data_IF_274822504708
#
_entry.id   IF_274822504708
#
_cell.length_a   1.000
_cell.length_b   1.000
_cell.length_c   1.000
_cell.angle_alpha   90.00
_cell.angle_beta   90.00
_cell.angle_gamma   90.00
#
_symmetry.space_group_name_H-M   'P 1'
#
loop_
_entity.id
_entity.type
_entity.pdbx_description
1 polymer ?
#
# COMPACT_ATOMS: atom_id res chain seq x y z
N UNK A 1 -73.16 -37.83 30.66
CA UNK A 1 -72.53 -38.91 29.88
C UNK A 1 -71.24 -39.21 29.88
N UNK A 2 -70.72 -40.27 30.93
CA UNK A 2 -69.41 -40.60 30.95
C UNK A 2 -68.37 -39.49 31.33
N UNK A 3 -67.78 -39.54 32.93
CA UNK A 3 -67.10 -40.53 33.78
C UNK A 3 -65.60 -40.19 32.72
N UNK A 4 -64.12 -39.47 33.53
CA UNK A 4 -63.82 -40.48 33.99
C UNK A 4 -62.75 -39.51 34.85
N UNK A 5 -62.32 -40.49 36.10
CA UNK A 5 -61.50 -39.96 37.88
C UNK A 5 -60.26 -40.22 37.33
N UNK A 6 -59.31 -39.59 37.63
CA UNK A 6 -57.95 -40.02 38.66
C UNK A 6 -57.38 -39.36 39.57
N UNK A 7 -56.99 -40.17 40.46
CA UNK A 7 -57.06 -39.70 42.02
C UNK A 7 -55.65 -39.47 42.23
N UNK A 8 -55.22 -37.96 42.90
CA UNK A 8 -53.99 -37.48 43.80
C UNK A 8 -53.63 -39.13 44.35
N UNK A 9 -51.69 -38.84 44.41
CA UNK A 9 -51.21 -39.63 44.85
C UNK A 9 -49.75 -38.80 45.26
N UNK A 10 -49.70 -38.46 47.03
CA UNK A 10 -49.11 -37.74 47.61
C UNK A 10 -47.21 -38.31 47.96
N UNK A 11 -46.16 -37.48 47.42
CA UNK A 11 -45.22 -37.80 47.86
C UNK A 11 -43.85 -36.60 48.14
N UNK A 12 -44.15 -36.64 49.80
CA UNK A 12 -43.21 -35.77 50.38
C UNK A 12 -41.84 -35.68 50.19
N UNK A 13 -40.52 -35.33 49.77
CA UNK A 13 -39.78 -35.46 49.41
C UNK A 13 -38.46 -34.55 50.55
N UNK A 14 -38.00 -35.14 51.65
CA UNK A 14 -36.97 -34.61 52.59
C UNK A 14 -36.14 -33.42 52.06
N UNK A 15 -35.93 -32.36 52.28
CA UNK A 15 -35.16 -31.49 52.22
C UNK A 15 -33.47 -32.20 52.84
N UNK A 16 -32.86 -32.13 51.87
CA UNK A 16 -31.28 -32.76 52.75
C UNK A 16 -29.97 -31.34 52.16
N UNK A 17 -29.89 -30.94 53.30
CA UNK A 17 -28.61 -29.68 53.11
C UNK A 17 -27.37 -30.51 53.42
N UNK A 18 -27.37 -29.88 51.81
CA UNK A 18 -25.65 -30.20 51.47
C UNK A 18 -24.94 -28.68 51.53
N UNK A 19 -23.23 -29.04 52.30
CA UNK A 19 -22.88 -27.73 52.45
C UNK A 19 -22.51 -27.46 51.32
N UNK A 20 -22.16 -25.85 51.12
CA UNK A 20 -21.54 -25.64 49.67
C UNK A 20 -20.29 -24.95 49.85
N UNK A 21 -19.37 -25.95 49.49
CA UNK A 21 -17.83 -25.53 49.15
C UNK A 21 -17.57 -24.48 48.46
N UNK A 22 -17.71 -23.53 48.67
CA UNK A 22 -16.92 -22.57 47.75
C UNK A 22 -15.13 -22.98 47.38
N UNK A 23 -15.03 -23.77 46.44
CA UNK A 23 -13.98 -23.89 45.60
C UNK A 23 -13.82 -22.37 44.56
N UNK A 24 -13.03 -21.63 45.46
CA UNK A 24 -12.33 -20.76 44.29
C UNK A 24 -11.54 -20.94 43.18
N UNK A 25 -12.08 -21.92 42.26
CA UNK A 25 -11.33 -22.11 40.88
C UNK A 25 -10.73 -21.09 40.73
N UNK A 26 -9.16 -20.67 41.04
CA UNK A 26 -8.56 -19.77 40.06
C UNK A 26 -8.57 -20.71 38.54
N UNK A 27 -9.58 -19.87 37.58
CA UNK A 27 -9.22 -20.42 36.07
C UNK A 27 -7.45 -20.41 36.04
N UNK A 28 -7.00 -21.40 35.01
CA UNK A 28 -5.71 -21.01 34.83
C UNK A 28 -5.52 -20.43 33.88
N UNK A 29 -4.77 -19.13 33.80
CA UNK A 29 -4.24 -17.56 32.68
C UNK A 29 -4.35 -18.94 31.51
N UNK A 30 -5.25 -18.57 30.83
CA UNK A 30 -5.20 -18.63 29.34
C UNK A 30 -3.49 -18.48 28.66
N UNK A 31 -2.91 -19.49 28.40
CA UNK A 31 -1.43 -19.63 27.89
C UNK A 31 -1.43 -18.36 26.67
N UNK A 32 -0.90 -17.02 26.99
CA UNK A 32 -0.96 -16.52 26.27
C UNK A 32 0.38 -15.90 25.15
N UNK A 33 0.80 -17.50 24.54
CA UNK A 33 1.74 -17.95 23.56
C UNK A 33 1.82 -16.29 22.76
N UNK A 34 3.65 -15.56 22.50
CA UNK A 34 3.80 -14.28 21.79
C UNK A 34 5.20 -15.10 21.38
N UNK A 35 5.03 -14.97 19.75
CA UNK A 35 6.31 -15.17 19.53
C UNK A 35 6.97 -13.90 18.63
N UNK A 36 8.16 -13.31 18.94
CA UNK A 36 8.79 -12.00 18.79
C UNK A 36 9.97 -12.44 17.75
N UNK A 37 10.43 -11.56 16.89
CA UNK A 37 11.90 -12.17 15.99
C UNK A 37 12.05 -10.44 15.52
N UNK A 38 13.24 -10.05 15.65
CA UNK A 38 13.75 -8.43 15.49
C UNK A 38 14.88 -8.15 15.32
N UNK A 39 15.46 -7.45 14.59
CA UNK A 39 17.08 -7.27 14.05
C UNK A 39 17.93 -6.63 15.41
N UNK A 40 18.80 -7.03 15.46
CA UNK A 40 20.20 -6.45 16.08
C UNK A 40 20.49 -5.00 16.00
N UNK A 41 19.71 -4.40 14.95
CA UNK A 41 19.42 -2.78 14.82
C UNK A 41 17.84 -2.92 14.61
N UNK A 42 17.59 -1.08 15.59
CA UNK A 42 16.10 -0.91 15.37
C UNK A 42 15.67 -0.52 13.77
N UNK A 43 16.58 0.27 13.39
CA UNK A 43 16.28 0.70 11.94
C UNK A 43 16.37 -0.61 11.03
N UNK A 44 16.96 -1.65 11.21
CA UNK A 44 16.53 -3.11 10.46
C UNK A 44 17.37 -2.61 9.16
N UNK A 45 18.51 -1.53 8.94
CA UNK A 45 19.16 -1.27 8.26
C UNK A 45 20.64 -1.66 8.52
N UNK A 46 21.48 -2.30 7.14
CA UNK A 46 22.95 -2.41 6.84
C UNK A 46 23.65 -2.11 5.96
N UNK A 47 24.61 -2.37 6.03
CA UNK A 47 25.74 -2.54 4.18
C UNK A 47 25.81 -3.65 3.88
N UNK A 48 26.17 -3.92 2.60
CA UNK A 48 26.24 -5.04 2.14
C UNK A 48 27.30 -5.52 2.66
N UNK A 49 27.65 -6.69 2.91
CA UNK A 49 28.65 -7.73 3.83
C UNK A 49 28.88 -7.53 5.53
N UNK A 50 28.04 -6.52 5.82
CA UNK A 50 27.64 -6.99 7.20
C UNK A 50 26.89 -7.79 8.38
N UNK A 51 27.13 -7.89 8.99
CA UNK A 51 26.51 -9.02 9.79
C UNK A 51 25.04 -8.91 10.23
N UNK A 52 24.05 -8.99 9.77
CA UNK A 52 22.47 -8.77 10.54
C UNK A 52 22.21 -9.91 11.52
N UNK A 53 21.91 -10.08 12.54
CA UNK A 53 21.16 -11.06 13.41
C UNK A 53 19.43 -10.59 13.41
N UNK A 54 19.12 -11.56 13.54
CA UNK A 54 17.55 -11.88 14.21
C UNK A 54 17.31 -12.82 15.19
N UNK A 55 16.98 -12.06 16.28
CA UNK A 55 16.96 -12.34 17.47
C UNK A 55 15.34 -12.72 17.92
N UNK A 56 15.30 -14.14 18.59
CA UNK A 56 13.78 -14.76 18.68
C UNK A 56 13.38 -14.66 19.77
N UNK A 57 12.51 -14.67 20.07
CA UNK A 57 11.87 -14.55 21.71
C UNK A 57 10.76 -15.86 21.85
N UNK A 58 10.44 -15.93 22.73
CA UNK A 58 8.72 -16.97 22.63
C UNK A 58 8.36 -16.77 24.67
N UNK A 59 7.63 -15.97 24.57
CA UNK A 59 6.69 -15.64 26.07
C UNK A 59 5.37 -16.24 25.73
N UNK A 60 5.15 -16.46 27.14
CA UNK A 60 3.72 -17.00 27.79
C UNK A 60 3.28 -15.99 28.74
N UNK A 61 2.15 -15.01 28.52
CA UNK A 61 2.08 -14.00 28.68
C UNK A 61 3.85 -12.74 29.27
N UNK A 62 3.94 -12.74 30.17
CA UNK A 62 5.65 -11.98 30.47
C UNK A 62 6.60 -13.02 30.65
N UNK A 63 6.41 -14.06 30.80
CA UNK A 63 7.47 -14.79 31.42
C UNK A 63 7.78 -15.82 30.33
N UNK A 64 9.84 -15.75 29.65
CA UNK A 64 9.80 -16.10 28.63
C UNK A 64 9.88 -18.07 28.94
N UNK A 65 9.62 -18.24 27.75
CA UNK A 65 10.43 -19.80 27.57
C UNK A 65 11.26 -19.95 26.77
N UNK A 66 12.04 -20.50 27.39
CA UNK A 66 13.75 -21.02 27.49
C UNK A 66 13.84 -22.31 26.98
N UNK A 67 12.84 -23.06 26.46
CA UNK A 67 13.05 -24.76 26.65
C UNK A 67 11.91 -24.86 25.45
N UNK A 68 12.61 -26.07 24.40
CA UNK A 68 12.41 -26.34 23.43
C UNK A 68 13.34 -25.67 22.30
N UNK A 69 12.13 -25.76 20.97
CA UNK A 69 13.02 -25.29 19.75
C UNK A 69 11.74 -24.42 18.66
N UNK A 70 11.82 -23.52 18.18
CA UNK A 70 11.05 -23.04 17.12
C UNK A 70 11.53 -23.45 15.32
N UNK A 71 11.33 -23.64 14.28
CA UNK A 71 11.81 -23.92 13.14
C UNK A 71 11.84 -22.31 12.58
N UNK A 72 13.05 -21.67 11.76
CA UNK A 72 13.14 -20.54 10.98
C UNK A 72 13.73 -21.18 9.48
N UNK A 73 13.59 -20.02 8.63
CA UNK A 73 13.52 -20.05 7.43
C UNK A 73 13.99 -18.47 7.10
N UNK A 74 15.04 -18.10 6.44
CA UNK A 74 15.41 -17.17 6.07
C UNK A 74 15.64 -17.04 4.36
N UNK A 75 14.81 -16.27 3.60
CA UNK A 75 14.60 -15.81 2.19
C UNK A 75 14.80 -14.70 1.93
N UNK A 76 15.18 -14.58 0.65
CA UNK A 76 14.98 -12.99 -0.40
C UNK A 76 13.74 -12.76 -0.69
N UNK A 77 12.77 -13.38 -0.73
CA UNK A 77 11.39 -13.96 -1.14
C UNK A 77 11.08 -14.79 -2.62
N UNK A 78 12.35 -14.84 -3.18
CA UNK A 78 12.34 -15.54 -4.37
C UNK A 78 12.20 -17.12 -4.03
N UNK A 79 13.55 -18.18 -3.19
CA UNK A 79 13.56 -18.92 -2.96
C UNK A 79 13.56 -19.60 -1.48
N UNK A 80 12.20 -19.91 -1.28
CA UNK A 80 11.91 -20.60 0.11
C UNK A 80 12.88 -21.70 0.24
N UNK A 81 12.96 -21.84 1.66
CA UNK A 81 13.42 -23.05 1.51
C UNK A 81 15.13 -23.21 0.81
N UNK A 82 15.68 -24.97 1.43
CA UNK A 82 16.98 -25.11 1.00
C UNK A 82 17.47 -24.79 -0.35
N UNK A 83 16.56 -24.30 -1.41
CA UNK A 83 16.60 -23.64 -2.23
C UNK A 83 17.68 -22.29 -3.08
N UNK A 84 17.65 -21.46 -1.39
CA UNK A 84 17.68 -20.12 -1.58
C UNK A 84 19.14 -20.13 -1.09
N UNK A 85 19.77 -20.57 -0.75
CA UNK A 85 21.31 -21.12 -0.02
C UNK A 85 21.19 -20.11 1.16
N UNK A 86 20.34 -19.48 1.72
CA UNK A 86 20.07 -18.91 3.07
C UNK A 86 19.82 -19.80 3.96
N UNK A 87 20.25 -19.67 5.71
CA UNK A 87 20.30 -20.59 6.67
C UNK A 87 18.39 -20.68 7.14
N UNK A 88 18.65 -21.74 7.17
CA UNK A 88 16.91 -22.35 7.82
C UNK A 88 17.29 -23.89 8.84
N UNK A 89 16.71 -24.13 9.73
CA UNK A 89 16.70 -25.30 10.63
C UNK A 89 15.63 -24.58 11.51
N UNK A 90 16.37 -25.70 12.63
CA UNK A 90 16.03 -25.44 14.19
C UNK A 90 16.77 -24.36 14.92
N UNK A 91 15.95 -23.63 16.21
CA UNK A 91 16.88 -22.80 17.10
C UNK A 91 16.27 -23.21 18.14
N UNK A 92 17.31 -23.63 19.25
CA UNK A 92 16.50 -24.12 20.48
C UNK A 92 16.51 -22.69 21.46
N UNK A 93 15.57 -23.01 21.92
CA UNK A 93 15.38 -21.92 23.24
C UNK A 93 16.29 -21.85 24.28
N UNK A 94 16.52 -20.81 25.10
CA UNK A 94 17.40 -20.41 26.12
C UNK A 94 17.12 -19.43 26.93
N UNK A 95 17.96 -19.29 27.78
CA UNK A 95 17.72 -18.33 28.70
C UNK A 95 17.99 -16.59 27.75
N UNK A 96 18.84 -16.48 26.96
CA UNK A 96 19.53 -15.69 25.86
C UNK A 96 18.11 -15.82 24.80
N UNK A 97 18.04 -14.79 23.57
CA UNK A 97 17.55 -14.79 22.46
C UNK A 97 17.58 -15.63 21.75
N UNK A 98 17.33 -16.45 21.01
CA UNK A 98 17.86 -17.20 20.13
C UNK A 98 18.65 -16.54 19.05
N UNK A 99 19.48 -16.86 18.13
CA UNK A 99 19.95 -16.30 17.11
C UNK A 99 20.48 -16.50 15.96
N UNK A 100 19.75 -15.82 14.71
CA UNK A 100 20.04 -16.62 13.36
C UNK A 100 21.13 -15.09 12.70
N UNK A 101 22.16 -15.62 12.33
CA UNK A 101 23.13 -14.66 12.10
C UNK A 101 23.35 -14.68 10.57
N UNK A 102 22.88 -13.27 9.28
CA UNK A 102 23.21 -13.68 8.15
C UNK A 102 23.86 -12.38 7.22
N UNK A 103 23.83 -12.06 6.33
CA UNK A 103 25.15 -11.44 5.22
C UNK A 103 24.23 -11.61 4.16
N UNK A 104 24.45 -10.53 3.48
CA UNK A 104 24.13 -10.03 2.00
C UNK A 104 25.16 -9.52 1.38
N UNK A 105 25.28 -10.37 0.24
CA UNK A 105 26.61 -9.70 -0.96
C UNK A 105 26.06 -8.57 -1.73
N UNK A 106 25.23 -8.51 -1.87
CA UNK A 106 24.56 -7.44 -3.31
C UNK A 106 23.15 -6.69 -2.18
N UNK A 107 22.79 -5.63 -2.58
CA UNK A 107 21.75 -4.94 -1.92
C UNK A 107 20.16 -5.31 -2.08
N UNK A 108 19.95 -5.40 -0.74
CA UNK A 108 19.12 -6.28 -1.31
C UNK A 108 17.96 -6.58 0.39
N UNK A 109 16.41 -7.26 0.45
CA UNK A 109 16.14 -7.46 1.49
C UNK A 109 16.09 -8.77 1.96
N UNK A 110 16.45 -9.08 2.95
CA UNK A 110 16.10 -10.78 3.62
C UNK A 110 15.18 -10.92 4.57
N UNK A 111 13.92 -11.73 4.58
CA UNK A 111 13.48 -11.67 5.13
C UNK A 111 13.70 -13.38 6.39
N UNK A 112 14.08 -13.14 7.63
CA UNK A 112 13.45 -13.96 8.56
C UNK A 112 11.81 -14.98 8.95
N UNK A 113 11.56 -16.06 8.69
CA UNK A 113 10.46 -16.06 8.95
C UNK A 113 10.55 -17.42 10.08
N UNK A 114 9.85 -17.42 11.13
CA UNK A 114 10.32 -18.43 12.48
C UNK A 114 8.47 -18.53 12.85
N UNK A 115 8.49 -20.09 12.89
CA UNK A 115 7.53 -20.73 13.04
C UNK A 115 8.19 -21.83 14.27
N UNK A 116 6.48 -21.61 15.74
CA UNK A 116 6.67 -22.08 16.90
C UNK A 116 5.53 -23.07 16.72
N UNK A 117 5.78 -24.20 17.40
CA UNK A 117 4.21 -25.51 17.32
C UNK A 117 4.23 -25.82 18.70
N UNK A 118 3.60 -25.28 18.95
CA UNK A 118 2.89 -25.56 20.65
C UNK A 118 2.49 -27.17 20.62
N UNK A 119 2.66 -27.95 21.70
CA UNK A 119 2.27 -28.96 21.90
C UNK A 119 0.28 -29.11 21.81
N UNK A 120 -0.22 -27.75 22.19
CA UNK A 120 -1.90 -27.50 21.86
C UNK A 120 -2.13 -26.12 21.19
N UNK A 121 -3.22 -26.47 20.53
CA UNK A 121 -3.03 -25.24 19.60
C UNK A 121 -2.51 -24.83 18.26
N UNK A 122 -2.32 -23.89 17.54
CA UNK A 122 -2.09 -23.34 16.21
C UNK A 122 -0.30 -23.15 15.96
N UNK A 123 0.19 -23.56 15.22
CA UNK A 123 1.41 -22.67 15.00
C UNK A 123 1.12 -21.67 15.15
N UNK A 124 2.52 -20.78 15.57
CA UNK A 124 2.42 -19.06 15.75
C UNK A 124 3.47 -19.07 14.81
N UNK A 125 3.38 -18.08 13.52
CA UNK A 125 4.35 -17.34 12.86
C UNK A 125 4.86 -16.37 13.09
N UNK A 126 6.15 -15.43 13.12
CA UNK A 126 6.50 -14.30 13.28
C UNK A 126 7.45 -13.98 12.11
N UNK A 127 7.42 -12.90 11.25
CA UNK A 127 8.65 -12.85 10.64
C UNK A 127 9.24 -11.16 10.52
N UNK A 128 10.40 -10.73 10.34
CA UNK A 128 11.18 -9.14 10.25
C UNK A 128 11.92 -9.75 9.12
N UNK A 129 12.01 -8.52 8.09
CA UNK A 129 13.32 -8.39 7.63
C UNK A 129 14.47 -7.37 7.35
N UNK A 130 15.82 -7.61 7.23
CA UNK A 130 16.90 -7.00 7.00
C UNK A 130 17.27 -6.04 5.88
N UNK A 131 17.16 -4.99 5.47
CA UNK A 131 18.04 -4.79 4.47
C UNK A 131 19.17 -4.28 3.89
N UNK A 132 20.03 -4.51 3.27
CA UNK A 132 21.04 -4.24 3.01
C UNK A 132 21.48 -3.53 1.71
N UNK A 133 22.47 -2.15 1.98
CA UNK A 133 22.51 -0.98 1.20
C UNK A 133 21.08 -0.92 0.51
N UNK A 134 20.00 -0.99 0.98
CA UNK A 134 19.09 -1.04 0.09
C UNK A 134 18.64 -0.04 -0.59
N UNK A 135 19.66 1.46 -0.31
CA UNK A 135 19.29 2.82 -1.20
C UNK A 135 20.16 2.69 -2.42
N UNK A 136 21.02 1.47 -2.57
CA UNK A 136 21.94 1.03 -4.24
C UNK A 136 21.35 -0.09 -4.98
N UNK A 137 20.04 -0.09 -4.68
CA UNK A 137 19.52 -1.16 -5.37
C UNK A 137 18.29 -0.18 -6.61
N UNK A 138 19.08 -0.47 -7.81
CA UNK A 138 18.88 0.15 -9.17
C UNK A 138 17.67 -0.60 -9.39
N UNK A 139 16.97 0.04 -10.66
CA UNK A 139 16.20 -0.22 -11.32
C UNK A 139 16.20 -1.72 -12.40
N UNK A 140 15.64 -2.81 -12.59
CA UNK A 140 16.29 -3.74 -13.61
C UNK A 140 16.27 -4.07 -14.75
N UNK A 141 15.95 -2.51 -15.52
CA UNK A 141 16.08 -2.63 -16.67
C UNK A 141 16.23 -0.85 -16.41
N UNK A 142 17.13 -0.47 -18.00
CA UNK A 142 17.30 1.06 -18.10
C UNK A 142 15.54 1.36 -18.97
N UNK A 143 16.04 2.40 -18.64
CA UNK A 143 14.70 3.39 -19.22
C UNK A 143 14.23 3.02 -20.64
N UNK A 144 13.40 2.80 -21.41
CA UNK A 144 13.02 2.78 -22.95
C UNK A 144 13.75 4.29 -23.41
N UNK A 145 14.72 3.80 -24.60
CA UNK A 145 15.24 5.11 -25.47
C UNK A 145 13.89 6.53 -25.73
N UNK A 146 12.93 6.01 -26.09
CA UNK A 146 11.84 7.20 -26.41
C UNK A 146 10.71 6.85 -25.68
N UNK A 147 10.79 6.92 -24.13
CA UNK A 147 9.68 7.32 -22.86
C UNK A 147 9.25 8.25 -22.74
N UNK A 148 10.23 9.18 -23.06
CA UNK A 148 10.06 10.74 -23.00
C UNK A 148 9.06 11.38 -24.08
N UNK A 149 9.17 10.56 -25.18
CA UNK A 149 8.96 11.22 -26.80
C UNK A 149 7.50 10.43 -26.42
N UNK A 150 7.11 9.34 -26.38
CA UNK A 150 6.04 8.51 -25.68
C UNK A 150 4.96 9.45 -25.24
N UNK A 151 5.84 9.91 -24.02
CA UNK A 151 4.48 10.11 -22.55
C UNK A 151 4.29 11.74 -23.31
N UNK A 152 5.21 12.35 -23.67
CA UNK A 152 4.58 13.90 -24.32
C UNK A 152 3.76 13.36 -25.26
N UNK A 153 3.90 12.20 -26.22
CA UNK A 153 2.60 12.28 -27.40
C UNK A 153 1.16 11.87 -26.75
N UNK A 154 1.48 11.48 -25.53
CA UNK A 154 0.37 11.02 -25.05
C UNK A 154 -0.57 12.11 -24.08
N UNK A 155 0.39 13.31 -23.44
CA UNK A 155 0.07 14.85 -22.77
C UNK A 155 -0.81 15.23 -23.99
N UNK A 156 -0.04 15.03 -25.16
CA UNK A 156 -0.37 16.04 -26.33
C UNK A 156 -1.84 15.78 -27.05
N UNK A 157 -1.91 14.65 -27.14
CA UNK A 157 -3.68 13.74 -27.46
C UNK A 157 -4.26 14.25 -26.52
N UNK A 158 -4.20 14.09 -25.13
CA UNK A 158 -5.05 14.09 -23.94
C UNK A 158 -5.09 15.95 -23.87
N UNK A 159 -4.38 16.50 -24.12
CA UNK A 159 -4.65 18.25 -24.04
C UNK A 159 -5.55 18.69 -25.27
N UNK A 160 -5.98 17.54 -26.44
CA UNK A 160 -6.40 17.96 -27.76
C UNK A 160 -8.30 17.72 -27.24
N UNK A 161 -8.55 17.21 -26.07
CA UNK A 161 -9.90 16.91 -25.31
C UNK A 161 -10.02 17.88 -24.30
N UNK A 162 -11.30 18.42 -24.46
CA UNK A 162 -11.54 20.01 -24.10
C UNK A 162 -11.68 18.97 -22.33
N UNK A 163 -11.09 19.76 -21.17
CA UNK A 163 -11.98 19.22 -19.94
C UNK A 163 -13.12 19.06 -19.89
N UNK A 164 -14.03 19.85 -20.13
CA UNK A 164 -15.25 19.76 -20.08
C UNK A 164 -16.33 19.27 -18.91
N UNK A 165 -15.18 19.86 -18.06
CA UNK A 165 -16.08 18.74 -16.83
C UNK A 165 -17.61 18.81 -15.90
N UNK A 166 -18.03 17.87 -15.95
CA UNK A 166 -19.68 18.11 -15.38
C UNK A 166 -19.71 17.73 -13.82
N UNK A 167 -20.03 18.67 -13.44
CA UNK A 167 -20.21 19.17 -11.75
C UNK A 167 -21.55 18.94 -11.36
N UNK A 168 -21.77 17.51 -10.32
CA UNK A 168 -22.95 17.72 -9.72
C UNK A 168 -22.84 17.34 -8.38
N UNK A 169 -23.47 18.51 -7.42
CA UNK A 169 -23.16 18.85 -6.20
C UNK A 169 -24.05 17.87 -5.52
N UNK A 170 -22.99 17.43 -4.56
CA UNK A 170 -23.19 16.35 -3.36
C UNK A 170 -23.17 16.72 -2.19
N UNK A 171 -24.41 15.88 -0.97
CA UNK A 171 -24.71 16.55 0.05
C UNK A 171 -23.39 16.15 0.72
N UNK A 172 -22.74 17.03 1.62
CA UNK A 172 -21.73 17.21 2.99
C UNK A 172 -22.62 17.18 4.22
N UNK A 173 -21.93 16.88 5.30
CA UNK A 173 -22.62 16.98 6.88
C UNK A 173 -21.77 18.41 6.99
N UNK A 174 -20.54 18.69 6.33
CA UNK A 174 -20.24 20.41 7.01
C UNK A 174 -20.14 21.20 5.64
N UNK A 175 -21.09 22.17 5.77
CA UNK A 175 -21.43 23.26 5.60
C UNK A 175 -20.96 24.10 5.45
N UNK A 176 -19.26 24.50 5.87
CA UNK A 176 -18.33 24.88 5.07
C UNK A 176 -18.01 24.80 3.64
N UNK A 177 -17.78 23.62 3.12
CA UNK A 177 -17.34 22.16 2.09
C UNK A 177 -18.39 22.22 1.17
N UNK A 178 -17.85 22.58 -0.05
CA UNK A 178 -18.61 22.33 -1.34
C UNK A 178 -18.28 21.03 -1.53
N UNK A 179 -19.34 20.35 -2.02
CA UNK A 179 -18.61 18.87 -2.54
C UNK A 179 -19.22 18.40 -3.88
N UNK A 180 -18.49 18.15 -5.36
CA UNK A 180 -19.09 17.54 -6.21
C UNK A 180 -18.77 16.17 -6.83
N UNK A 181 -19.44 15.37 -7.28
CA UNK A 181 -19.03 14.37 -8.01
C UNK A 181 -18.65 14.85 -9.44
N UNK A 182 -17.63 14.64 -10.19
CA UNK A 182 -16.98 15.49 -11.41
C UNK A 182 -16.65 14.56 -11.85
N UNK A 183 -17.15 14.16 -13.60
CA UNK A 183 -16.89 13.76 -14.61
C UNK A 183 -15.73 14.48 -15.41
N UNK A 184 -15.06 13.96 -16.69
CA UNK A 184 -14.27 15.00 -17.25
C UNK A 184 -13.88 14.00 -18.18
N UNK A 185 -14.26 13.91 -19.59
CA UNK A 185 -13.37 13.61 -20.36
C UNK A 185 -11.78 13.42 -20.51
N UNK A 186 -11.62 12.13 -21.25
CA UNK A 186 -10.08 11.85 -20.81
C UNK A 186 -9.80 10.79 -22.20
N UNK A 187 -8.94 10.87 -22.71
CA UNK A 187 -7.93 9.84 -23.25
C UNK A 187 -8.03 8.83 -23.02
N UNK A 188 -8.31 8.12 -23.72
CA UNK A 188 -8.85 6.13 -23.73
C UNK A 188 -9.61 5.53 -23.16
N UNK A 189 -11.00 6.57 -23.11
CA UNK A 189 -12.87 5.99 -23.54
C UNK A 189 -12.84 5.85 -22.02
N UNK A 190 -12.31 5.69 -20.48
CA UNK A 190 -12.83 5.86 -19.94
C UNK A 190 -12.55 7.45 -19.07
N UNK A 191 -13.32 8.29 -18.34
CA UNK A 191 -13.39 9.66 -17.55
C UNK A 191 -12.52 9.53 -16.34
N UNK A 192 -12.03 11.07 -16.24
CA UNK A 192 -11.48 10.88 -14.92
C UNK A 192 -13.17 11.14 -14.14
N UNK A 193 -13.65 10.29 -13.09
CA UNK A 193 -14.52 10.12 -12.44
C UNK A 193 -13.88 10.41 -10.75
N UNK A 194 -14.81 11.13 -10.06
CA UNK A 194 -14.33 11.86 -8.59
C UNK A 194 -15.08 12.83 -7.38
N UNK A 195 -14.21 12.44 -6.63
CA UNK A 195 -15.35 13.78 -5.05
C UNK A 195 -14.65 14.91 -5.31
N UNK A 196 -15.11 16.08 -5.85
CA UNK A 196 -13.62 17.49 -5.37
C UNK A 196 -14.38 18.04 -4.50
N UNK A 197 -13.91 18.40 -3.67
CA UNK A 197 -14.39 19.03 -2.55
C UNK A 197 -13.45 20.82 -2.36
N UNK A 198 -14.09 21.97 -2.02
CA UNK A 198 -13.44 23.56 -1.67
C UNK A 198 -13.67 23.97 0.09
N UNK A 199 -13.51 24.48 0.45
CA UNK A 199 -14.12 25.50 1.30
C UNK A 199 -14.93 26.55 0.19
N UNK A 200 -16.38 26.73 1.30
CA UNK A 200 -17.12 27.71 0.77
C UNK A 200 -16.49 29.27 0.84
N UNK A 201 -15.59 29.42 1.42
CA UNK A 201 -14.83 30.61 1.83
C UNK A 201 -13.94 31.28 0.87
N UNK A 202 -13.24 30.40 0.31
CA UNK A 202 -12.03 30.25 -0.54
C UNK A 202 -11.91 31.14 -1.54
N UNK A 203 -10.59 32.08 -1.03
CA UNK A 203 -10.64 33.10 -2.10
C UNK A 203 -9.95 32.83 -3.44
N UNK A 204 -9.99 33.52 -4.32
CA UNK A 204 -9.13 33.49 -5.98
C UNK A 204 -7.52 33.18 -5.38
N UNK A 205 -6.94 31.92 -5.90
CA UNK A 205 -5.20 31.83 -5.84
C UNK A 205 -4.79 31.90 -4.57
N UNK A 206 -6.04 31.16 -3.38
CA UNK A 206 -5.44 31.11 -2.05
C UNK A 206 -4.90 29.61 -1.48
N UNK A 207 -5.62 28.23 -2.49
CA UNK A 207 -5.47 26.76 -2.17
C UNK A 207 -4.49 26.72 -2.76
N UNK A 208 -4.03 25.20 -1.88
CA UNK A 208 -3.17 24.23 -2.38
C UNK A 208 -3.95 23.72 -3.35
N UNK A 209 -3.94 22.06 -4.09
CA UNK A 209 -4.47 21.13 -4.43
C UNK A 209 -4.08 19.83 -3.90
N UNK A 210 -4.59 18.96 -3.16
CA UNK A 210 -4.51 17.65 -3.45
C UNK A 210 -5.10 16.69 -3.98
N UNK A 211 -4.62 15.78 -4.63
CA UNK A 211 -5.27 14.69 -5.42
C UNK A 211 -4.65 12.94 -4.78
N UNK A 212 -5.79 12.75 -4.31
CA UNK A 212 -6.05 11.45 -3.79
C UNK A 212 -6.10 10.31 -4.65
N UNK A 213 -5.29 9.29 -4.78
CA UNK A 213 -5.12 8.13 -5.33
C UNK A 213 -5.51 6.74 -4.89
N UNK A 214 -6.29 5.61 -5.51
CA UNK A 214 -6.53 4.25 -4.77
C UNK A 214 -5.49 3.22 -5.19
N UNK A 215 -5.56 2.30 -4.04
CA UNK A 215 -5.41 1.00 -4.31
C UNK A 215 -5.80 -0.02 -4.81
N UNK A 216 -5.16 -1.31 -5.43
CA UNK A 216 -5.72 -1.73 -6.08
C UNK A 216 -7.29 -2.10 -5.83
N UNK A 217 -8.14 -2.66 -6.83
CA UNK A 217 -9.59 -3.04 -6.51
C UNK A 217 -10.89 -2.00 -7.20
N UNK A 218 -12.08 -2.56 -7.35
CA UNK A 218 -13.33 -1.95 -7.57
C UNK A 218 -13.87 -1.20 -6.65
N UNK A 219 -14.18 0.47 -6.84
CA UNK A 219 -14.69 0.92 -5.40
C UNK A 219 -14.89 1.97 -5.98
N UNK A 220 -16.11 3.07 -5.22
CA UNK A 220 -16.33 4.58 -5.82
C UNK A 220 -15.07 5.28 -5.10
N UNK A 221 -14.88 6.16 -6.17
CA UNK A 221 -14.07 7.41 -4.96
C UNK A 221 -14.66 7.29 -3.43
N UNK A 222 -13.86 8.16 -3.09
CA UNK A 222 -13.92 8.43 -1.24
C UNK A 222 -14.10 9.63 -0.86
N UNK A 223 -15.38 10.10 -0.88
CA UNK A 223 -15.78 11.33 -0.51
C UNK A 223 -15.59 12.27 1.04
N UNK A 224 -14.89 10.84 1.92
CA UNK A 224 -14.79 11.56 2.86
C UNK A 224 -13.06 11.96 3.16
N UNK A 225 -11.76 11.58 1.57
CA UNK A 225 -10.54 12.24 1.21
C UNK A 225 -10.83 13.48 1.05
N UNK A 226 -12.11 13.24 0.01
CA UNK A 226 -12.11 14.84 -1.13
C UNK A 226 -12.51 16.02 0.70
N UNK A 227 -13.48 15.55 1.07
CA UNK A 227 -13.80 16.14 2.25
C UNK A 227 -12.75 16.48 3.55
N UNK A 228 -12.08 15.69 3.82
CA UNK A 228 -10.52 16.19 4.37
C UNK A 228 -9.42 16.66 4.20
N UNK A 229 -9.38 16.63 2.84
CA UNK A 229 -8.62 17.64 2.22
C UNK A 229 -9.12 19.33 2.09
N UNK A 230 -10.49 18.95 1.38
CA UNK A 230 -10.94 20.67 2.29
C UNK A 230 -11.16 21.04 3.59
N UNK A 231 -11.30 20.33 4.26
CA UNK A 231 -11.30 20.85 5.62
C UNK A 231 -9.82 21.45 6.09
N UNK A 232 -8.91 20.56 5.27
CA UNK A 232 -7.37 21.31 5.53
C UNK A 232 -6.96 22.13 4.71
N UNK A 233 -8.00 23.07 4.23
CA UNK A 233 -7.94 24.67 3.16
C UNK A 233 -6.69 24.15 2.04
N UNK A 234 -7.61 23.28 1.25
CA UNK A 234 -7.04 22.96 0.15
C UNK A 234 -8.37 22.39 -1.03
N UNK A 235 -7.37 22.11 -2.25
CA UNK A 235 -8.22 21.97 -3.43
C UNK A 235 -8.83 20.16 -3.29
N UNK A 236 -9.14 19.77 -3.00
CA UNK A 236 -9.57 18.02 -2.62
C UNK A 236 -9.94 17.30 -3.84
N UNK A 237 -9.58 16.70 -4.67
CA UNK A 237 -9.93 15.71 -5.40
C UNK A 237 -9.43 14.45 -5.41
N UNK A 238 -10.55 13.13 -4.66
CA UNK A 238 -10.18 11.99 -4.86
C UNK A 238 -11.07 11.53 -6.36
N UNK A 239 -10.14 10.70 -7.08
CA UNK A 239 -10.27 10.28 -8.13
C UNK A 239 -10.68 8.60 -8.14
N UNK A 240 -11.69 8.51 -8.83
CA UNK A 240 -11.77 6.21 -9.24
C UNK A 240 -11.02 6.21 -9.96
N UNK A 241 -10.14 5.26 -9.32
CA UNK A 241 -8.95 4.25 -9.98
C UNK A 241 -9.45 4.05 -11.59
N UNK A 242 -10.83 3.44 -12.02
CA UNK A 242 -11.19 3.25 -13.22
C UNK A 242 -12.12 4.23 -13.85
N UNK A 243 -12.29 5.27 -13.89
CA UNK A 243 -13.41 6.23 -14.21
C UNK A 243 -14.89 5.69 -13.88
N UNK A 244 -15.53 4.89 -13.29
CA UNK A 244 -16.33 4.49 -12.92
C UNK A 244 -17.82 5.19 -12.29
N UNK A 245 -19.08 5.24 -12.08
CA UNK A 245 -19.25 5.91 -11.66
C UNK A 245 -19.42 6.16 -9.88
N UNK A 246 -19.74 7.33 -8.88
CA UNK A 246 -19.27 7.35 -7.73
C UNK A 246 -20.89 7.22 -7.05
N UNK A 247 -20.63 6.48 -5.41
CA UNK A 247 -21.85 6.42 -4.93
C UNK A 247 -22.93 5.90 -5.41
N UNK A 248 -22.21 4.51 -5.73
CA UNK A 248 -23.07 3.27 -6.47
C UNK A 248 -23.42 2.35 -5.28
N UNK A 249 -24.40 1.42 -4.81
CA UNK A 249 -24.58 0.43 -3.98
C UNK A 249 -23.11 -0.41 -4.09
N UNK A 250 -22.81 -1.07 -3.06
CA UNK A 250 -21.46 -2.14 -2.31
C UNK A 250 -22.10 -3.58 -3.95
N UNK A 251 -22.66 -3.54 -4.13
CA UNK A 251 -23.47 -4.24 -5.46
C UNK A 251 -22.82 -3.88 -6.68
N UNK A 252 -22.68 -2.92 -7.08
CA UNK A 252 -22.50 -2.35 -8.10
C UNK A 252 -20.99 -2.52 -9.00
N UNK A 253 -19.97 -2.28 -7.58
CA UNK A 253 -19.15 -2.01 -7.40
C UNK A 253 -18.26 -4.11 -7.46
N UNK A 254 -19.10 -4.35 -6.81
CA UNK A 254 -19.00 -6.04 -6.54
C UNK A 254 -19.10 -6.73 -8.12
N UNK A 255 -20.28 -6.46 -8.75
CA UNK A 255 -20.53 -6.71 -10.12
C UNK A 255 -19.71 -6.14 -11.06
N UNK A 256 -19.39 -5.21 -11.27
CA UNK A 256 -17.99 -4.44 -11.51
C UNK A 256 -16.84 -5.25 -11.92
N UNK A 257 -16.66 -5.22 -10.39
CA UNK A 257 -15.03 -6.57 -10.07
C UNK A 257 -15.05 -7.58 -10.60
N UNK A 258 -16.59 -8.18 -10.85
CA UNK A 258 -16.58 -10.02 -10.75
C UNK A 258 -16.81 -10.02 -12.61
N UNK A 259 -17.13 -8.74 -13.02
CA UNK A 259 -17.51 -9.03 -14.63
C UNK A 259 -16.46 -8.01 -15.49
N UNK A 260 -16.62 -6.59 -15.93
CA UNK A 260 -16.03 -6.32 -16.52
C UNK A 260 -14.62 -5.56 -16.03
N UNK A 261 -14.05 -5.45 -14.81
CA UNK A 261 -13.00 -4.93 -14.62
C UNK A 261 -12.17 -6.33 -13.86
N UNK A 262 -13.18 -7.68 -14.23
CA UNK A 262 -12.07 -8.78 -13.76
C UNK A 262 -10.96 -8.77 -14.80
N UNK A 263 -9.89 -8.66 -13.60
CA UNK A 263 -8.41 -8.62 -13.82
C UNK A 263 -7.91 -7.93 -14.72
N UNK A 264 -8.56 -6.19 -14.80
CA UNK A 264 -8.43 -5.13 -15.23
C UNK A 264 -6.80 -4.80 -15.47
N UNK A 265 -6.13 -5.31 -14.42
CA UNK A 265 -4.64 -5.10 -14.64
C UNK A 265 -3.86 -5.81 -15.65
N UNK A 266 -3.84 -6.69 -16.32
CA UNK A 266 -3.70 -7.19 -17.13
C UNK A 266 -4.29 -6.74 -18.77
N UNK A 267 -5.32 -5.82 -18.63
CA UNK A 267 -5.75 -5.71 -19.89
C UNK A 267 -5.14 -5.10 -20.82
N UNK A 268 -4.69 -5.57 -22.26
CA UNK A 268 -3.58 -4.92 -23.19
C UNK A 268 -2.22 -5.13 -22.23
N UNK A 269 -2.16 -5.66 -21.96
CA UNK A 269 -0.67 -5.45 -21.39
C UNK A 269 0.64 -5.83 -22.27
N UNK A 270 0.04 -6.64 -23.25
CA UNK A 270 1.23 -6.92 -24.54
C UNK A 270 1.28 -5.46 -25.13
N UNK A 271 0.87 -4.43 -25.12
CA UNK A 271 1.26 -3.38 -25.80
C UNK A 271 0.88 -2.36 -25.06
N UNK A 272 1.80 -1.29 -25.07
CA UNK A 272 1.99 -0.04 -24.35
C UNK A 272 0.68 1.17 -24.67
N UNK A 273 0.48 0.89 -25.74
CA UNK A 273 -1.03 1.68 -26.02
C UNK A 273 -1.95 1.11 -25.60
N UNK A 274 -2.38 -0.14 -25.44
CA UNK A 274 -3.63 -0.86 -25.19
C UNK A 274 -3.51 -0.73 -23.39
N UNK A 275 -2.29 -0.77 -22.78
CA UNK A 275 -2.64 -1.56 -21.49
C UNK A 275 -3.57 -0.54 -20.98
N UNK A 276 -3.91 -1.03 -19.66
CA UNK A 276 -5.14 -0.29 -18.58
C UNK A 276 -4.40 0.88 -17.91
N UNK A 277 -3.23 0.80 -17.60
CA UNK A 277 -2.54 1.90 -17.09
C UNK A 277 -2.08 3.23 -18.32
N UNK A 278 -1.90 2.98 -19.21
CA UNK A 278 -2.29 4.23 -20.02
C UNK A 278 -3.21 5.10 -19.48
N UNK A 279 -4.61 4.39 -19.34
CA UNK A 279 -5.28 5.52 -19.38
C UNK A 279 -5.36 5.72 -18.31
N UNK A 280 -4.97 5.17 -16.68
CA UNK A 280 -4.97 5.23 -15.44
C UNK A 280 -4.06 6.36 -14.95
N UNK A 281 -2.74 6.34 -15.90
CA UNK A 281 -2.27 7.34 -15.57
C UNK A 281 -2.50 8.81 -16.59
N UNK A 282 -3.39 9.20 -17.55
CA UNK A 282 -3.45 9.88 -18.17
C UNK A 282 -4.57 10.64 -17.53
N UNK A 283 -5.72 9.68 -16.78
CA UNK A 283 -6.73 10.06 -15.49
C UNK A 283 -5.59 11.47 -14.79
N UNK A 284 -4.72 10.36 -14.23
CA UNK A 284 -3.54 11.95 -13.55
C UNK A 284 -3.92 13.10 -13.89
N UNK A 285 -3.50 13.29 -14.85
CA UNK A 285 -2.95 14.41 -15.30
C UNK A 285 -4.32 15.10 -16.06
N UNK A 286 -5.35 14.39 -16.15
CA UNK A 286 -6.29 15.41 -16.62
C UNK A 286 -7.00 15.81 -15.52
N UNK A 287 -7.05 15.20 -14.17
CA UNK A 287 -7.20 15.45 -12.63
C UNK A 287 -6.32 16.34 -12.32
N UNK A 288 -5.58 16.54 -12.88
CA UNK A 288 -5.03 18.14 -12.70
C UNK A 288 -4.61 19.26 -13.37
N UNK A 289 -5.16 18.86 -14.82
CA UNK A 289 -5.66 20.26 -15.12
C UNK A 289 -6.77 20.17 -14.78
N UNK A 290 -8.10 19.54 -14.48
CA UNK A 290 -9.16 20.21 -13.29
C UNK A 290 -8.84 21.12 -12.45
N UNK A 291 -8.05 20.36 -11.07
CA UNK A 291 -7.18 21.18 -10.07
C UNK A 291 -6.79 22.36 -10.96
N UNK A 292 -6.07 22.74 -10.82
CA UNK A 292 -5.28 23.42 -11.31
C UNK A 292 -5.86 24.95 -12.57
N UNK A 293 -6.66 24.94 -12.95
CA UNK A 293 -7.90 25.87 -13.21
C UNK A 293 -8.83 25.80 -12.49
N UNK A 294 -8.31 25.64 -11.44
CA UNK A 294 -9.84 26.48 -10.49
C UNK A 294 -8.98 27.51 -10.24
N UNK A 295 -10.37 28.20 -10.14
CA UNK A 295 -9.73 30.35 -9.46
C UNK A 295 -8.65 30.06 -8.43
N UNK A 296 -9.38 29.27 -7.54
CA UNK A 296 -8.76 29.16 -6.00
C UNK A 296 -7.88 28.77 -6.27
N UNK A 297 -6.90 27.93 -7.11
CA UNK A 297 -5.66 27.09 -6.89
C UNK A 297 -4.85 27.80 -7.03
N UNK A 298 -3.63 27.85 -5.60
CA UNK A 298 -2.43 29.09 -5.81
C UNK A 298 -1.53 29.46 -6.67
N UNK A 299 -1.19 28.72 -7.71
CA UNK A 299 -0.78 28.81 -9.34
C UNK A 299 0.91 27.70 -8.61
N UNK A 300 0.78 27.06 -7.22
CA UNK A 300 2.16 26.23 -7.08
C UNK A 300 1.95 24.70 -6.43
N UNK A 301 0.85 24.90 -5.16
CA UNK A 301 1.25 23.64 -4.92
C UNK A 301 -0.10 22.37 -5.51
N UNK A 302 0.59 21.18 -6.00
CA UNK A 302 -0.35 20.28 -5.96
C UNK A 302 0.35 19.36 -5.38
N UNK A 303 -0.51 18.31 -4.72
CA UNK A 303 -0.02 17.28 -3.75
C UNK A 303 -0.45 15.64 -4.33
N UNK A 304 0.28 14.50 -4.78
CA UNK A 304 -0.64 13.72 -4.77
C UNK A 304 -0.24 12.64 -3.27
N UNK A 305 -0.81 11.80 -3.05
CA UNK A 305 -1.08 11.01 -2.08
C UNK A 305 -1.83 9.61 -2.33
N UNK A 306 -1.42 8.37 -2.14
CA UNK A 306 -1.59 7.28 -2.20
C UNK A 306 -0.94 5.88 -1.68
N UNK A 307 -1.55 4.82 -1.82
CA UNK A 307 -0.88 3.92 -0.94
C UNK A 307 -0.99 2.54 -1.96
N UNK A 308 -0.12 1.24 -2.32
CA UNK A 308 -0.49 0.50 -3.44
C UNK A 308 -0.03 0.78 -4.53
N UNK A 309 -1.27 0.39 -5.18
CA UNK A 309 -1.42 1.26 -6.65
C UNK A 309 -2.09 2.42 -6.81
N UNK A 310 -1.97 3.15 -5.40
CA UNK A 310 -2.45 4.39 -5.24
C UNK A 310 -0.90 5.13 -4.91
N UNK A 311 -0.12 4.05 -4.45
CA UNK A 311 1.40 4.95 -4.54
C UNK A 311 2.40 4.86 -5.43
N UNK A 312 2.03 3.96 -6.77
CA UNK A 312 2.88 3.97 -7.88
C UNK A 312 2.14 4.92 -8.85
N UNK A 313 0.71 5.49 -8.55
CA UNK A 313 0.12 6.36 -8.98
C UNK A 313 0.32 7.87 -8.50
N UNK A 314 0.60 7.85 -7.77
CA UNK A 314 1.74 9.26 -6.85
C UNK A 314 3.20 9.75 -7.59
N UNK A 315 3.89 8.28 -7.62
CA UNK A 315 4.78 8.58 -8.57
C UNK A 315 5.04 8.88 -10.00
N UNK A 316 3.90 8.08 -10.57
CA UNK A 316 3.90 8.63 -11.54
C UNK A 316 2.85 10.04 -11.99
N UNK A 317 1.99 10.36 -11.33
CA UNK A 317 1.71 11.95 -11.42
C UNK A 317 3.11 12.71 -11.44
N UNK A 318 3.84 12.79 -10.63
CA UNK A 318 5.05 13.31 -10.18
C UNK A 318 6.09 13.21 -10.59
N UNK A 319 6.17 12.03 -12.02
CA UNK A 319 6.69 11.59 -13.21
C UNK A 319 6.33 12.37 -14.45
N UNK A 320 5.12 12.54 -14.66
CA UNK A 320 4.54 13.13 -15.85
C UNK A 320 4.25 14.64 -15.66
N UNK A 321 4.16 15.56 -14.73
CA UNK A 321 3.39 16.20 -14.30
C UNK A 321 4.32 17.29 -13.56
N UNK A 322 4.91 18.23 -13.64
CA UNK A 322 5.62 19.36 -13.30
C UNK A 322 4.81 20.13 -12.15
N UNK A 323 3.67 20.11 -12.55
CA UNK A 323 2.93 20.65 -11.46
C UNK A 323 3.10 20.42 -10.15
N UNK A 324 3.37 18.70 -10.33
CA UNK A 324 3.00 17.96 -8.93
C UNK A 324 4.53 18.56 -7.85
N UNK A 325 4.09 19.20 -6.80
CA UNK A 325 5.17 19.57 -6.19
C UNK A 325 5.46 18.40 -4.64
N UNK A 326 4.87 17.83 -3.92
CA UNK A 326 4.75 17.18 -3.13
C UNK A 326 3.93 15.54 -3.58
N UNK A 327 4.58 14.33 -3.80
CA UNK A 327 3.84 12.81 -3.20
C UNK A 327 4.30 12.08 -2.12
N UNK A 328 2.75 11.26 -1.67
CA UNK A 328 3.06 10.07 -0.68
C UNK A 328 2.49 9.19 -1.24
N UNK A 329 3.70 8.46 -0.85
CA UNK A 329 3.36 6.93 -2.04
C UNK A 329 3.68 5.85 -0.81
N UNK A 330 2.89 5.17 -0.04
CA UNK A 330 2.72 3.81 0.91
C UNK A 330 3.18 2.73 0.44
N UNK A 331 4.03 2.01 0.54
CA UNK A 331 3.86 0.45 -0.53
C UNK A 331 4.01 0.77 -1.78
N UNK A 332 4.36 1.55 -2.53
CA UNK A 332 4.25 1.42 -3.64
C UNK A 332 4.04 0.11 -4.69
N UNK A 333 3.19 0.40 -5.12
CA UNK A 333 2.80 -0.84 -6.64
C UNK A 333 3.39 -0.01 -7.87
N UNK A 334 2.83 -1.23 -8.55
CA UNK A 334 2.90 -0.79 -10.36
C UNK A 334 4.83 -0.02 -10.35
N UNK A 335 5.92 -0.66 -9.34
CA UNK A 335 7.17 -0.76 -9.65
C UNK A 335 8.01 -1.46 -9.75
N UNK A 336 9.16 -1.69 -10.85
CA UNK A 336 9.75 -2.62 -10.88
C UNK A 336 9.26 -3.78 -11.88
N UNK A 337 8.42 -4.13 -12.74
CA UNK A 337 7.53 -5.50 -13.17
C UNK A 337 8.50 -5.82 -13.94
N UNK A 338 9.72 -6.15 -14.27
CA UNK A 338 11.13 -6.33 -14.77
C UNK A 338 11.54 -7.00 -13.92
N UNK A 339 11.56 -6.75 -12.54
CA UNK A 339 12.73 -7.74 -10.96
C UNK A 339 12.90 -8.88 -11.35
N UNK A 340 12.25 -9.75 -11.74
CA UNK A 340 12.59 -11.37 -12.64
C UNK A 340 13.80 -11.06 -13.27
N UNK A 341 13.93 -10.29 -14.28
CA UNK A 341 15.37 -10.03 -15.21
C UNK A 341 16.50 -9.45 -14.34
N UNK A 342 16.67 -8.44 -13.08
CA UNK A 342 17.36 -8.75 -11.92
C UNK A 342 17.79 -9.98 -11.29
N UNK A 343 16.93 -10.70 -11.02
CA UNK A 343 16.58 -11.87 -10.31
C UNK A 343 16.10 -11.15 -8.59
N UNK A 344 15.00 -10.47 -8.97
CA UNK A 344 14.08 -9.81 -7.63
C UNK A 344 12.39 -10.31 -8.35
N UNK A 345 11.76 -10.24 -6.78
CA UNK A 345 10.40 -10.49 -7.18
C UNK A 345 9.88 -9.25 -8.14
N UNK A 346 9.06 -9.44 -9.33
CA UNK A 346 7.98 -8.27 -9.82
C UNK A 346 7.09 -7.44 -8.70
N UNK A 347 7.36 -6.32 -8.65
CA UNK A 347 6.31 -5.48 -7.69
C UNK A 347 4.77 -6.06 -8.30
N UNK A 348 3.62 -5.62 -7.69
CA UNK A 348 2.27 -5.66 -8.09
C UNK A 348 2.15 -4.60 -9.25
N UNK A 349 1.55 -5.64 -10.40
CA UNK A 349 0.54 -6.47 -10.36
C UNK A 349 1.15 -7.66 -10.69
N UNK A 350 2.82 -7.60 -10.78
CA UNK A 350 3.50 -8.91 -11.26
C UNK A 350 2.80 -8.73 -13.26
N UNK A 351 2.98 -7.84 -13.70
CA UNK A 351 2.35 -7.51 -15.06
C UNK A 351 2.76 -8.71 -16.06
N UNK A 352 4.19 -9.17 -16.11
CA UNK A 352 4.82 -9.75 -16.77
C UNK A 352 5.16 -11.05 -16.53
N UNK A 353 4.43 -12.16 -17.60
CA UNK A 353 4.32 -13.47 -16.96
C UNK A 353 5.41 -13.70 -17.36
N UNK A 354 5.69 -15.33 -16.57
CA UNK A 354 6.95 -16.26 -17.38
C UNK A 354 6.43 -17.08 -18.16
N UNK A 355 7.59 -17.72 -19.37
CA UNK A 355 7.18 -19.25 -19.78
C UNK A 355 7.54 -20.44 -18.92
N UNK A 356 7.28 -21.36 -19.62
CA UNK A 356 7.66 -22.47 -19.03
C UNK A 356 8.55 -22.70 -18.94
N UNK A 357 9.89 -22.23 -19.85
CA UNK A 357 11.22 -22.29 -19.58
C UNK A 357 12.17 -21.26 -18.57
N UNK A 358 11.16 -20.70 -17.48
CA UNK A 358 11.18 -19.45 -16.53
C UNK A 358 11.43 -18.30 -17.21
N UNK A 359 11.42 -17.71 -18.53
CA UNK A 359 11.57 -16.72 -18.84
C UNK A 359 10.53 -15.61 -18.74
N UNK A 360 10.62 -13.99 -18.53
CA UNK A 360 9.88 -13.66 -18.96
C UNK A 360 9.25 -13.34 -20.35
N UNK A 361 7.80 -12.79 -20.50
CA UNK A 361 7.79 -12.98 -22.09
C UNK A 361 7.81 -11.47 -22.55
N UNK A 362 8.92 -11.66 -23.52
CA UNK A 362 9.23 -10.89 -24.32
C UNK A 362 8.31 -9.30 -24.50
N UNK A 363 7.53 -9.75 -25.14
CA UNK A 363 6.40 -8.37 -25.59
C UNK A 363 5.86 -7.73 -24.43
N UNK A 364 5.09 -8.51 -23.33
CA UNK A 364 4.94 -8.02 -22.26
C UNK A 364 5.81 -7.06 -21.27
N UNK A 365 7.22 -7.61 -21.19
CA UNK A 365 8.12 -7.51 -20.76
C UNK A 365 8.61 -5.70 -21.31
N UNK A 366 8.95 -5.64 -22.66
CA UNK A 366 9.05 -4.28 -23.42
C UNK A 366 7.24 -3.21 -23.18
N UNK A 367 6.55 -3.63 -23.34
CA UNK A 367 4.99 -2.94 -23.01
C UNK A 367 4.70 -2.49 -21.40
N UNK A 368 5.28 -3.31 -20.40
CA UNK A 368 5.07 -3.21 -19.41
C UNK A 368 6.51 -1.66 -18.88
N UNK A 369 7.22 -1.56 -19.40
CA UNK A 369 8.37 -0.52 -19.43
C UNK A 369 8.10 0.65 -19.48
N UNK A 370 7.12 0.94 -20.47
CA UNK A 370 6.17 2.50 -20.45
C UNK A 370 5.15 2.61 -19.56
N UNK A 371 4.61 1.77 -18.39
CA UNK A 371 3.49 1.86 -17.35
C UNK A 371 4.32 1.19 -16.11
N UNK A 372 5.81 0.81 -16.29
CA UNK A 372 6.61 1.35 -14.65
C UNK A 372 7.17 2.25 -14.01
N UNK A 373 5.87 2.46 -12.83
CA UNK A 373 6.31 3.89 -11.84
C UNK A 373 7.90 4.31 -11.55
N UNK A 374 9.06 2.84 -11.72
CA UNK A 374 10.01 3.47 -11.35
C UNK A 374 10.39 4.29 -12.61
N UNK A 375 10.36 3.81 -13.80
CA UNK A 375 10.87 4.61 -15.01
C UNK A 375 10.31 6.61 -15.12
N UNK A 376 9.41 6.68 -14.04
CA UNK A 376 8.24 7.91 -14.01
C UNK A 376 9.41 8.26 -12.65
N UNK A 377 9.41 7.67 -12.09
CA UNK A 377 10.20 7.82 -10.80
C UNK A 377 11.52 9.19 -10.81
N UNK A 378 12.39 8.74 -12.55
CA UNK A 378 13.66 9.94 -12.77
C UNK A 378 13.50 10.50 -13.11
N UNK A 379 12.27 11.14 -13.34
CA UNK A 379 11.37 12.49 -13.70
C UNK A 379 10.91 13.53 -12.61
N UNK A 380 10.91 12.55 -11.68
CA UNK A 380 10.40 13.07 -10.49
C UNK A 380 10.25 14.10 -9.85
N UNK A 381 10.60 15.54 -9.56
CA UNK A 381 11.11 16.28 -8.63
C UNK A 381 10.64 16.59 -7.28
N UNK A 382 9.54 16.31 -7.76
CA UNK A 382 8.55 16.89 -6.33
C UNK A 382 9.47 16.23 -4.72
N UNK A 383 8.97 16.77 -3.43
CA UNK A 383 9.42 16.20 -2.33
C UNK A 383 8.60 15.38 -1.98
N UNK A 384 8.97 14.17 -1.53
CA UNK A 384 8.67 12.69 -1.61
C UNK A 384 8.76 11.80 0.03
N UNK A 385 7.66 11.16 0.46
CA UNK A 385 7.60 10.35 1.78
C UNK A 385 6.80 9.26 1.47
N UNK A 386 7.92 7.82 1.19
CA UNK A 386 7.24 6.80 0.90
C UNK A 386 7.44 6.01 2.32
N UNK A 387 6.55 4.75 2.22
CA UNK A 387 6.31 3.59 3.30
C UNK A 387 6.87 2.29 2.33
N UNK A 388 7.56 1.49 2.96
CA UNK A 388 8.33 0.10 2.88
C UNK A 388 7.78 -0.83 3.72
N UNK A 389 7.13 -1.81 3.40
CA UNK A 389 7.26 -3.41 4.77
C UNK A 389 8.65 -4.17 4.17
N UNK A 390 9.24 -4.50 5.31
CA UNK A 390 10.61 -5.29 4.68
C UNK A 390 9.76 -6.99 4.49
N UNK A 391 8.82 -7.05 5.23
CA UNK A 391 8.33 -8.76 4.61
C UNK A 391 7.06 -8.78 3.77
N UNK A 392 7.07 -7.35 2.99
CA UNK A 392 6.18 -7.63 1.93
C UNK A 392 6.22 -8.24 0.47
N UNK A 393 5.45 -9.12 0.10
CA UNK A 393 5.45 -9.98 -0.96
C UNK A 393 4.40 -9.61 -2.39
N UNK A 394 3.76 -8.46 -1.99
CA UNK A 394 2.83 -8.22 -2.89
C UNK A 394 3.69 -6.83 -3.38
N UNK A 395 4.42 -5.63 -2.65
CA UNK A 395 5.26 -4.78 -3.58
C UNK A 395 6.43 -4.72 -2.38
N UNK A 396 7.41 -6.25 -2.92
CA UNK A 396 8.34 -6.37 -2.52
C UNK A 396 9.38 -4.61 -2.42
N UNK A 397 10.39 -4.80 -1.43
CA UNK A 397 10.87 -3.74 -0.86
C UNK A 397 11.88 -3.04 -1.78
N UNK A 398 12.83 -4.21 -2.42
CA UNK A 398 13.24 -4.34 -3.44
C UNK A 398 12.68 -3.43 -5.07
N UNK A 399 11.21 -3.06 -5.20
CA UNK A 399 10.66 -2.92 -6.38
C UNK A 399 10.42 -1.26 -5.25
N UNK A 400 9.76 -1.53 -4.26
CA UNK A 400 9.79 0.28 -3.97
C UNK A 400 11.16 0.60 -3.92
N UNK A 401 12.30 0.11 -3.46
CA UNK A 401 13.48 1.12 -3.43
C UNK A 401 14.07 1.09 -4.51
N UNK A 402 13.79 0.34 -5.84
CA UNK A 402 14.02 0.72 -7.39
C UNK A 402 13.48 1.96 -7.47
N UNK A 403 12.00 1.83 -7.09
CA UNK A 403 11.75 3.57 -7.55
C UNK A 403 11.55 4.58 -6.71
N UNK A 404 12.29 4.40 -5.19
CA UNK A 404 12.79 5.40 -4.56
C UNK A 404 13.94 6.25 -4.96
N UNK A 405 15.03 5.20 -4.93
CA UNK A 405 16.27 5.36 -5.56
C UNK A 405 16.69 6.54 -6.76
N UNK A 406 15.52 6.01 -7.70
CA UNK A 406 15.24 7.24 -8.76
C UNK A 406 14.86 8.61 -8.83
N UNK A 407 13.88 8.92 -7.87
CA UNK A 407 13.58 9.93 -7.30
C UNK A 407 14.23 11.10 -7.16
N UNK A 408 14.29 12.39 -7.67
CA UNK A 408 14.90 13.15 -8.17
C UNK A 408 15.10 14.77 -6.68
N UNK A 409 13.73 14.67 -6.56
CA UNK A 409 13.66 15.55 -5.31
C UNK A 409 14.30 15.43 -3.61
N UNK A 410 13.68 16.33 -2.38
CA UNK A 410 13.82 15.77 -1.28
C UNK A 410 13.14 14.57 -0.98
N UNK A 411 13.58 13.44 -0.35
CA UNK A 411 12.80 12.18 -0.29
C UNK A 411 13.23 11.48 0.86
N UNK A 412 12.29 11.09 1.75
CA UNK A 412 12.00 10.15 2.52
C UNK A 412 11.47 9.00 2.75
N UNK A 413 11.90 7.63 3.50
CA UNK A 413 11.30 6.45 3.29
C UNK A 413 11.23 5.96 4.66
N UNK A 414 10.00 5.65 5.58
CA UNK A 414 9.42 5.19 6.41
C UNK A 414 9.84 3.51 6.26
N UNK A 415 10.87 3.10 7.35
CA UNK A 415 10.77 1.53 6.92
C UNK A 415 10.28 1.28 8.50
N UNK A 416 9.38 -0.46 7.50
CA UNK A 416 8.80 -1.21 8.84
C UNK A 416 9.18 -2.74 8.49
N UNK A 417 10.42 -3.06 9.28
CA UNK A 417 11.09 -4.06 9.43
C UNK A 417 10.04 -5.44 9.55
N UNK A 418 8.71 -5.13 9.71
CA UNK A 418 7.59 -6.08 10.52
C UNK A 418 6.35 -6.38 9.47
N UNK A 419 6.20 -5.21 8.58
CA UNK A 419 5.17 -4.80 7.95
C UNK A 419 5.08 -5.61 6.62
N UNK A 420 4.03 -6.35 6.45
CA UNK A 420 3.76 -6.93 5.22
C UNK A 420 3.51 -5.86 4.25
N UNK A 421 1.94 -6.10 3.26
CA UNK A 421 1.55 -5.23 2.47
C UNK A 421 0.34 -4.56 3.14
N UNK A 422 0.99 -3.50 3.85
CA UNK A 422 -0.07 -2.89 5.03
C UNK A 422 0.14 -1.33 4.40
N UNK A 423 -0.70 -0.52 5.28
CA UNK A 423 -0.84 0.86 5.09
C UNK A 423 -1.81 1.61 6.79
N UNK A 424 -0.95 1.14 7.48
CA UNK A 424 -1.31 1.36 8.82
C UNK A 424 -1.64 2.63 9.31
N UNK A 425 -2.42 2.80 10.65
CA UNK A 425 -2.83 4.42 10.64
C UNK A 425 -1.50 5.59 11.15
N UNK A 426 -0.20 4.94 11.83
CA UNK A 426 0.86 6.07 11.63
C UNK A 426 1.17 6.29 10.47
N UNK A 427 1.37 5.54 9.31
CA UNK A 427 2.20 6.09 8.08
C UNK A 427 1.40 7.28 7.34
N UNK A 428 -0.12 6.58 7.61
CA UNK A 428 -1.06 7.65 6.98
C UNK A 428 -0.90 9.08 7.38
N UNK A 429 -0.68 9.13 9.23
CA UNK A 429 -0.72 10.42 9.75
C UNK A 429 0.66 10.72 9.06
N UNK A 430 1.24 10.32 9.67
CA UNK A 430 3.22 10.57 8.85
C UNK A 430 3.08 11.54 7.05
N UNK A 431 2.14 10.86 6.63
CA UNK A 431 1.98 11.23 5.02
C UNK A 431 0.79 12.38 5.51
N UNK A 432 -0.26 12.74 5.86
CA UNK A 432 -0.70 13.72 5.94
C UNK A 432 -0.09 15.22 6.68
N UNK A 433 0.74 14.51 7.84
CA UNK A 433 1.61 15.30 8.44
C UNK A 433 2.61 15.99 7.59
N UNK A 434 3.19 15.67 6.82
CA UNK A 434 3.99 16.08 5.75
C UNK A 434 3.40 16.32 4.47
N UNK A 435 2.33 16.57 4.55
CA UNK A 435 1.00 17.43 3.33
C UNK A 435 1.06 18.93 3.41
N UNK A 436 0.82 18.87 5.11
CA UNK A 436 0.43 19.89 5.78
C UNK A 436 1.40 21.16 5.94
N UNK A 437 2.94 19.98 6.56
CA UNK A 437 3.85 20.77 6.65
C UNK A 437 4.33 21.65 4.45
N UNK A 438 4.25 20.90 4.21
CA UNK A 438 4.86 21.19 2.67
C UNK A 438 4.17 22.55 2.36
N UNK A 439 2.75 22.33 2.32
CA UNK A 439 1.76 23.58 2.17
C UNK A 439 1.75 24.90 2.36
N UNK A 440 2.11 24.76 4.50
CA UNK A 440 1.83 25.19 4.93
C UNK A 440 3.26 26.49 5.17
N UNK A 441 4.45 25.56 5.16
CA UNK A 441 6.22 26.08 5.00
C UNK A 441 6.02 27.11 3.43
N UNK A 442 5.27 26.59 2.38
CA UNK A 442 5.01 27.42 0.78
C UNK A 442 4.09 28.40 1.02
N UNK A 443 3.03 28.65 2.16
CA UNK A 443 1.75 29.94 2.18
C UNK A 443 3.56 30.80 3.27
N UNK A 444 3.81 30.35 4.08
CA UNK A 444 5.14 31.49 4.43
C UNK A 444 6.12 32.04 4.16
N UNK A 445 6.74 31.34 2.67
CA UNK A 445 7.53 31.89 2.13
C UNK A 445 7.24 32.73 1.04
N UNK A 446 5.71 33.08 0.86
CA UNK A 446 5.45 33.67 -0.88
C UNK A 446 4.94 34.84 0.33
N UNK A 447 4.54 34.97 1.57
CA UNK A 447 4.21 36.23 2.47
C UNK A 447 5.71 37.26 2.74
N UNK A 448 6.65 37.01 2.11
CA UNK A 448 7.79 37.76 2.15
C UNK A 448 8.25 37.92 0.73
#
# INVERSE_FOLDING_TARGET
>A
MRHLSLSFHCSFLLAACVPFVWVTGVLPAADTLSLSIVTDREDALYDVGDKAAFLVTLNNGDQPITQGSVSFVVDDFLKSGAAGGYPQGELSLGDSSARVVVTANEPGVLRCQVTYEPNQGQPIKAAVGAGFSVQEIEPSLPVPDDFDAYWEEQKRQLAEIPVDATQTPVKTKDDSIECFDVQIPCLGGAPVSGYFSKPTHSQPKSLPAILWVHGAGVRSSSLANAVKGAQAEMLSMDINAHGIPNGKPDEFYAEMSAGPLKNYRFEGREDRDTSYFRGMFLRLVRAIDFLTSQPQWNGRDVVVIGSSQGGGQAIVAGGLDPRVTMIAAGVPAICDHSGRVAGRINGWPKLVPEGEDGKPDAKVLEASRYVDAVNFASRCRAEAILSVGFIDGVCPPTSCYAAYNELLGEKQMINEPHMGHAAPPHIQKAFFDQVLAHVHHAVTASAR
#
